data_IF_786350833884
#
_entry.id   IF_786350833884
#
_cell.length_a   1.000
_cell.length_b   1.000
_cell.length_c   1.000
_cell.angle_alpha   90.00
_cell.angle_beta   90.00
_cell.angle_gamma   90.00
#
_symmetry.space_group_name_H-M   'P 1'
#
loop_
_entity.id
_entity.type
_entity.pdbx_description
1 polymer ?
#
# COMPACT_ATOMS: atom_id res chain seq x y z
N UNK A 1 -7.25 8.55 24.17
CA UNK A 1 -6.83 7.30 23.88
C UNK A 1 -7.39 6.84 22.25
N UNK A 2 -6.57 6.55 21.23
CA UNK A 2 -7.08 6.31 19.65
C UNK A 2 -7.21 5.08 19.80
N UNK A 3 -8.35 4.87 18.74
CA UNK A 3 -8.68 3.88 18.18
C UNK A 3 -8.75 3.63 16.57
N UNK A 4 -7.35 2.41 16.40
CA UNK A 4 -7.06 2.41 15.02
C UNK A 4 -7.87 1.29 14.32
N UNK A 5 -9.00 2.12 13.94
CA UNK A 5 -10.17 1.01 13.12
C UNK A 5 -9.44 1.16 11.81
N UNK A 6 -9.40 0.30 11.06
CA UNK A 6 -9.04 0.14 9.47
C UNK A 6 -10.03 0.95 9.03
N UNK A 7 -9.03 1.93 7.79
CA UNK A 7 -10.37 2.78 6.62
C UNK A 7 -11.06 1.60 5.93
N UNK A 8 -10.64 0.50 5.76
CA UNK A 8 -11.21 -0.32 4.88
C UNK A 8 -12.74 -0.89 5.58
N UNK A 9 -12.79 -0.99 6.50
CA UNK A 9 -13.60 -1.03 7.62
C UNK A 9 -15.00 -0.69 7.37
N UNK A 10 -15.05 0.76 7.22
CA UNK A 10 -15.55 1.85 6.76
C UNK A 10 -16.65 1.60 5.89
N UNK A 11 -15.57 0.96 4.43
CA UNK A 11 -16.48 0.89 3.20
C UNK A 11 -17.52 -0.57 3.37
N UNK A 12 -17.09 -1.52 3.95
CA UNK A 12 -18.10 -2.63 4.13
C UNK A 12 -18.90 -2.29 5.30
N UNK A 13 -18.95 -1.43 6.11
CA UNK A 13 -19.89 -0.55 6.84
C UNK A 13 -20.94 -0.35 6.24
N UNK A 14 -20.99 0.57 5.26
CA UNK A 14 -21.38 1.01 4.38
C UNK A 14 -22.35 0.15 3.26
N UNK A 15 -21.77 -0.45 3.17
CA UNK A 15 -22.41 -1.37 1.94
C UNK A 15 -23.19 -2.59 2.31
N UNK A 16 -23.10 -2.72 3.64
CA UNK A 16 -23.78 -3.61 4.40
C UNK A 16 -25.04 -2.75 4.98
N UNK A 17 -24.80 -1.58 5.40
CA UNK A 17 -25.87 -0.73 5.42
C UNK A 17 -26.97 -0.34 4.45
N UNK A 18 -26.46 -0.09 3.13
CA UNK A 18 -26.79 0.18 2.22
C UNK A 18 -27.70 -0.71 1.75
N UNK A 19 -27.26 -2.22 1.34
CA UNK A 19 -27.57 -3.43 1.05
C UNK A 19 -29.26 -3.54 1.96
N UNK A 20 -28.89 -3.71 3.48
CA UNK A 20 -29.89 -3.93 3.98
C UNK A 20 -31.30 -2.98 4.29
N UNK A 21 -30.90 -1.53 4.44
CA UNK A 21 -31.61 -0.41 4.81
C UNK A 21 -31.85 0.83 3.60
N UNK A 22 -30.56 0.77 2.46
CA UNK A 22 -30.76 1.58 1.42
C UNK A 22 -30.33 2.84 1.69
N UNK A 23 -30.45 4.28 0.65
CA UNK A 23 -29.35 5.09 1.13
C UNK A 23 -29.90 5.87 2.01
N UNK A 24 -30.91 6.25 1.70
CA UNK A 24 -31.43 7.43 2.77
C UNK A 24 -31.42 7.04 4.16
N UNK A 25 -32.18 5.94 4.40
CA UNK A 25 -31.94 4.99 5.93
C UNK A 25 -30.38 4.89 6.64
N UNK A 26 -29.34 5.29 5.46
CA UNK A 26 -27.59 4.94 6.00
C UNK A 26 -27.28 6.97 6.27
N UNK A 27 -27.87 7.43 5.52
CA UNK A 27 -27.71 9.41 5.53
C UNK A 27 -28.17 9.78 6.80
N UNK A 28 -29.52 9.15 6.92
CA UNK A 28 -30.24 9.54 8.35
C UNK A 28 -29.90 8.86 9.82
N UNK A 29 -29.17 7.40 9.49
CA UNK A 29 -28.49 7.25 10.85
C UNK A 29 -26.56 7.53 11.10
N UNK A 30 -26.53 8.22 10.24
CA UNK A 30 -25.10 9.33 10.62
C UNK A 30 -25.76 10.67 11.05
N UNK A 31 -26.62 10.72 10.45
CA UNK A 31 -27.06 12.43 11.12
C UNK A 31 -27.42 12.39 12.45
N UNK A 32 -27.90 10.65 12.60
CA UNK A 32 -28.54 10.61 14.27
C UNK A 32 -27.16 10.53 15.30
N UNK A 33 -26.04 10.63 14.47
CA UNK A 33 -24.74 10.88 15.62
C UNK A 33 -23.69 12.26 15.32
N UNK A 34 -24.99 12.98 15.04
CA UNK A 34 -24.45 14.64 14.48
C UNK A 34 -23.33 14.36 12.93
N UNK A 35 -23.27 13.62 12.35
CA UNK A 35 -22.43 13.13 10.93
C UNK A 35 -23.24 13.94 9.93
N UNK A 36 -22.33 14.90 9.19
CA UNK A 36 -23.03 15.31 7.83
C UNK A 36 -22.28 15.04 6.79
N UNK A 37 -22.94 13.30 6.22
CA UNK A 37 -22.03 12.80 5.35
C UNK A 37 -22.90 13.25 3.92
N UNK A 38 -22.43 13.99 3.08
CA UNK A 38 -23.34 14.59 2.16
C UNK A 38 -23.06 13.92 0.41
N UNK A 39 -23.44 12.79 0.78
CA UNK A 39 -23.32 11.89 -0.90
C UNK A 39 -24.39 11.84 -1.79
N UNK A 40 -24.49 11.95 -2.49
CA UNK A 40 -25.07 11.53 -3.80
C UNK A 40 -25.54 10.37 -4.07
N UNK A 41 -26.01 9.07 -3.64
CA UNK A 41 -26.03 8.03 -4.18
C UNK A 41 -27.17 7.76 -5.39
N UNK A 42 -26.19 7.40 -5.76
CA UNK A 42 -27.35 6.61 -7.55
C UNK A 42 -28.74 6.39 -7.23
N UNK A 43 -29.67 6.61 -8.07
CA UNK A 43 -31.43 6.07 -7.60
C UNK A 43 -30.82 4.51 -7.63
N UNK A 44 -30.23 3.82 -8.61
CA UNK A 44 -30.05 2.18 -8.31
C UNK A 44 -28.71 1.86 -7.16
N UNK A 45 -28.64 1.64 -6.25
CA UNK A 45 -27.97 1.51 -5.30
C UNK A 45 -26.95 0.17 -5.69
N UNK A 46 -27.18 -0.49 -6.88
CA UNK A 46 -26.32 -1.42 -7.39
C UNK A 46 -25.48 -1.45 -7.99
N UNK A 47 -25.48 0.32 -8.13
CA UNK A 47 -24.44 0.88 -9.74
C UNK A 47 -23.30 1.59 -8.43
N UNK A 48 -24.05 2.20 -7.59
CA UNK A 48 -22.89 2.28 -6.44
C UNK A 48 -21.99 1.01 -5.65
N UNK A 49 -22.70 -0.38 -5.96
CA UNK A 49 -21.69 -0.97 -5.37
C UNK A 49 -21.14 -1.61 -6.18
N UNK A 50 -20.53 -1.06 -8.00
CA UNK A 50 -20.12 -1.33 -8.45
C UNK A 50 -18.12 -1.00 -8.23
N UNK A 51 -18.53 0.27 -7.74
CA UNK A 51 -16.99 1.27 -7.85
C UNK A 51 -16.52 0.72 -6.41
N UNK A 52 -15.26 1.10 -5.94
CA UNK A 52 -15.04 1.29 -4.71
C UNK A 52 -14.60 2.97 -5.21
N UNK A 53 -15.98 3.39 -4.59
CA UNK A 53 -15.64 4.57 -3.87
C UNK A 53 -15.20 4.59 -2.26
N UNK A 54 -14.34 5.65 -2.06
CA UNK A 54 -13.56 5.63 -1.07
C UNK A 54 -14.14 6.79 -0.08
N UNK A 55 -15.19 7.58 -0.75
CA UNK A 55 -15.78 8.73 0.38
C UNK A 55 -15.99 8.30 1.63
N UNK A 56 -16.75 7.01 2.09
CA UNK A 56 -17.12 6.78 3.49
C UNK A 56 -15.57 7.22 4.21
N UNK A 57 -14.49 6.15 3.21
CA UNK A 57 -13.61 5.83 4.13
C UNK A 57 -12.68 7.11 4.73
N UNK A 58 -12.81 8.13 3.70
CA UNK A 58 -12.10 9.48 4.09
C UNK A 58 -13.40 10.47 4.75
N UNK A 59 -14.30 10.08 4.53
CA UNK A 59 -14.83 11.08 5.69
C UNK A 59 -14.56 10.38 7.31
N UNK A 60 -15.08 8.83 7.19
CA UNK A 60 -14.59 8.38 8.21
C UNK A 60 -13.32 8.88 8.96
N UNK A 61 -12.47 8.86 8.43
CA UNK A 61 -11.06 9.21 8.44
C UNK A 61 -10.54 10.13 10.09
N UNK A 62 -11.60 11.66 9.49
CA UNK A 62 -11.95 12.62 10.26
C UNK A 62 -12.63 12.55 11.30
N UNK A 63 -13.56 11.53 11.66
CA UNK A 63 -14.69 11.44 12.58
C UNK A 63 -13.75 11.34 13.86
N UNK A 64 -14.43 11.59 14.93
CA UNK A 64 -14.06 11.09 16.40
C UNK A 64 -14.14 9.50 16.44
N UNK A 65 -12.79 9.19 17.26
CA UNK A 65 -13.03 8.18 17.68
C UNK A 65 -14.33 7.41 17.90
N UNK A 66 -14.73 7.83 19.17
CA UNK A 66 -15.90 7.80 20.34
C UNK A 66 -16.98 7.58 19.53
N UNK A 67 -17.46 8.42 18.17
CA UNK A 67 -18.50 8.69 17.73
C UNK A 67 -18.22 6.85 16.18
N UNK A 68 -17.44 6.67 16.08
CA UNK A 68 -16.74 5.69 15.35
C UNK A 68 -17.23 4.40 16.26
N UNK A 69 -16.91 4.34 17.46
CA UNK A 69 -17.70 3.21 18.12
C UNK A 69 -18.84 2.75 18.25
N UNK A 70 -19.23 4.04 18.64
CA UNK A 70 -21.14 3.61 18.79
C UNK A 70 -21.62 3.78 17.38
N UNK A 71 -21.14 4.28 16.20
CA UNK A 71 -21.67 3.70 15.06
C UNK A 71 -21.88 2.06 14.71
N UNK A 72 -20.36 1.93 15.05
CA UNK A 72 -19.93 0.27 15.18
C UNK A 72 -20.88 -0.75 15.27
N UNK A 73 -21.28 -0.33 17.24
CA UNK A 73 -22.11 -0.77 18.12
C UNK A 73 -23.19 -1.19 17.36
N UNK A 74 -23.82 0.32 16.76
CA UNK A 74 -25.54 -0.27 16.75
C UNK A 74 -25.17 -1.12 15.29
N UNK A 75 -24.16 -1.33 14.36
CA UNK A 75 -23.94 -1.75 12.79
C UNK A 75 -24.00 -2.97 13.55
N UNK A 76 -23.07 -3.40 13.91
CA UNK A 76 -22.68 -4.89 14.29
C UNK A 76 -23.39 -5.90 15.22
N UNK A 77 -24.43 -5.14 16.20
CA UNK A 77 -25.43 -5.42 17.10
C UNK A 77 -27.14 -5.50 16.07
N UNK A 78 -27.01 -5.45 14.71
CA UNK A 78 -28.15 -5.05 14.24
C UNK A 78 -28.43 -6.41 13.67
N UNK A 79 -29.40 -7.20 14.22
CA UNK A 79 -29.90 -8.53 13.67
C UNK A 79 -30.08 -8.71 12.31
N UNK A 80 -30.79 -7.43 11.33
CA UNK A 80 -30.86 -7.41 10.11
C UNK A 80 -29.48 -7.65 8.93
N UNK A 81 -28.61 -7.11 9.42
CA UNK A 81 -27.21 -6.80 9.32
C UNK A 81 -26.55 -8.21 9.21
N UNK A 82 -26.72 -8.70 10.33
CA UNK A 82 -26.39 -10.09 11.02
C UNK A 82 -26.50 -11.63 10.00
N UNK A 83 -27.99 -11.31 9.77
CA UNK A 83 -28.68 -12.00 8.45
C UNK A 83 -28.06 -12.35 7.13
N UNK A 84 -27.49 -10.81 6.88
CA UNK A 84 -26.30 -11.23 5.43
C UNK A 84 -25.21 -11.88 5.32
N UNK A 85 -24.92 -12.49 6.63
CA UNK A 85 -23.76 -13.66 6.32
C UNK A 85 -24.48 -15.03 5.47
N UNK A 86 -26.12 -14.73 5.80
CA UNK A 86 -26.38 -16.25 5.07
C UNK A 86 -27.28 -15.70 3.46
N UNK A 87 -26.80 -14.95 3.14
CA UNK A 87 -27.24 -14.50 1.66
C UNK A 87 -26.40 -14.59 0.73
N UNK A 88 -26.12 -15.30 0.08
CA UNK A 88 -25.43 -15.66 -1.32
C UNK A 88 -25.72 -14.96 -2.75
N UNK A 89 -25.85 -13.47 -2.52
CA UNK A 89 -26.30 -12.53 -3.30
C UNK A 89 -24.44 -11.81 -3.67
N UNK A 90 -24.57 -11.62 -5.06
CA UNK A 90 -22.80 -11.08 -5.36
C UNK A 90 -23.58 -9.79 -6.25
N UNK A 91 -22.15 -8.69 -5.86
CA UNK A 91 -22.31 -7.74 -6.29
C UNK A 91 -20.63 -7.38 -7.05
N UNK A 92 -21.04 -7.80 -8.37
CA UNK A 92 -19.75 -7.45 -9.16
C UNK A 92 -18.27 -8.25 -8.89
N UNK A 93 -18.95 -9.60 -8.08
CA UNK A 93 -17.77 -10.40 -7.93
C UNK A 93 -17.49 -10.65 -6.59
N UNK A 94 -18.47 -9.65 -5.13
CA UNK A 94 -17.91 -9.56 -4.13
C UNK A 94 -19.46 -10.74 -3.56
N UNK A 95 -19.46 -11.48 -2.53
CA UNK A 95 -20.64 -12.16 -2.17
C UNK A 95 -21.10 -11.43 -0.81
N UNK A 96 -22.04 -10.87 -0.52
CA UNK A 96 -23.00 -10.46 0.36
C UNK A 96 -22.28 -11.21 1.58
N UNK A 97 -22.55 -12.20 1.95
CA UNK A 97 -22.18 -12.94 3.41
C UNK A 97 -20.34 -12.81 3.82
N UNK A 98 -19.67 -12.16 2.78
CA UNK A 98 -18.23 -12.05 3.30
C UNK A 98 -18.23 -10.32 4.12
N UNK A 99 -18.91 -9.23 3.77
CA UNK A 99 -19.08 -8.22 4.12
C UNK A 99 -19.17 -7.73 5.69
N UNK A 100 -19.89 -8.82 6.31
CA UNK A 100 -19.57 -8.70 7.97
C UNK A 100 -18.65 -9.72 8.59
N UNK A 101 -18.56 -10.78 7.55
CA UNK A 101 -17.29 -11.04 8.70
C UNK A 101 -16.04 -10.83 8.53
N UNK A 102 -16.06 -9.35 7.09
CA UNK A 102 -14.68 -8.60 7.05
C UNK A 102 -14.77 -7.43 8.13
N UNK A 103 -15.96 -6.73 8.23
CA UNK A 103 -15.86 -6.00 9.57
C UNK A 103 -15.35 -6.73 10.34
N UNK A 104 -15.95 -7.29 11.24
CA UNK A 104 -15.49 -8.55 12.37
C UNK A 104 -14.26 -8.60 12.09
N UNK A 105 -13.22 -9.47 10.93
CA UNK A 105 -11.96 -9.34 10.98
C UNK A 105 -11.01 -7.98 11.25
N UNK A 106 -11.30 -7.07 10.76
CA UNK A 106 -11.02 -5.62 10.23
C UNK A 106 -11.07 -5.05 12.07
N UNK A 107 -11.95 -5.54 12.76
CA UNK A 107 -12.27 -4.57 13.89
C UNK A 107 -10.98 -5.59 15.16
N UNK A 108 -11.15 -6.96 15.04
CA UNK A 108 -10.24 -7.73 15.43
C UNK A 108 -8.97 -7.65 15.72
N UNK A 109 -8.34 -6.94 14.27
CA UNK A 109 -7.16 -6.58 13.55
C UNK A 109 -7.02 -5.15 14.09
N UNK A 110 -7.70 -4.56 14.56
CA UNK A 110 -7.92 -2.89 15.62
C UNK A 110 -7.64 -3.32 17.15
N UNK A 111 -7.68 -4.42 17.33
CA UNK A 111 -7.82 -4.63 18.98
C UNK A 111 -9.13 -4.87 19.45
N UNK A 112 -10.78 -4.35 18.53
CA UNK A 112 -11.64 -4.59 19.07
C UNK A 112 -12.51 -5.85 19.11
N UNK A 113 -12.48 -6.30 19.67
CA UNK A 113 -13.36 -7.76 20.49
C UNK A 113 -14.64 -7.22 20.35
N UNK A 114 -15.77 -8.38 19.84
CA UNK A 114 -16.77 -8.25 19.99
C UNK A 114 -17.75 -9.10 20.98
N UNK A 115 -18.23 -8.57 22.27
CA UNK A 115 -18.88 -9.28 23.58
C UNK A 115 -20.30 -9.20 22.91
N UNK A 116 -20.69 -10.77 22.24
CA UNK A 116 -22.19 -10.21 21.91
C UNK A 116 -23.19 -10.48 23.44
N UNK A 117 -22.68 -10.84 24.18
CA UNK A 117 -23.00 -11.32 25.70
C UNK A 117 -24.14 -9.77 26.07
N UNK A 118 -23.15 -8.76 26.13
CA UNK A 118 -23.39 -7.57 26.45
C UNK A 118 -23.47 -6.38 25.41
N UNK A 119 -23.87 -7.32 24.02
CA UNK A 119 -24.06 -6.29 23.22
C UNK A 119 -22.70 -4.98 22.60
N UNK A 120 -21.73 -5.19 23.30
CA UNK A 120 -20.39 -4.22 23.62
C UNK A 120 -19.30 -4.96 22.58
N UNK A 121 -18.42 -3.68 22.32
CA UNK A 121 -17.36 -3.61 21.59
C UNK A 121 -16.35 -3.10 22.95
N UNK A 122 -15.31 -4.54 23.04
CA UNK A 122 -14.65 -4.25 23.89
C UNK A 122 -12.94 -4.05 23.61
N UNK A 123 -12.53 -2.91 23.63
CA UNK A 123 -10.55 -2.09 23.28
C UNK A 123 -10.29 -3.93 23.88
N UNK A 124 -9.55 -4.44 23.20
CA UNK A 124 -8.45 -5.76 24.18
C UNK A 124 -7.69 -4.50 23.96
N UNK A 125 -6.70 -4.54 25.20
CA UNK A 125 -5.17 -4.30 25.87
C UNK A 125 -4.57 -5.46 25.07
N UNK A 126 -3.76 -5.22 24.04
CA UNK A 126 -3.04 -6.55 23.51
C UNK A 126 -1.62 -6.61 24.32
N UNK A 127 -1.68 -6.78 25.81
CA UNK A 127 -1.25 -6.64 26.76
C UNK A 127 0.20 -7.37 26.32
N UNK A 128 0.22 -8.47 25.74
CA UNK A 128 1.84 -9.11 24.98
C UNK A 128 2.19 -7.94 23.90
N UNK A 129 1.44 -6.83 23.47
CA UNK A 129 2.13 -5.92 22.06
C UNK A 129 2.62 -4.75 22.96
N UNK A 130 1.88 -4.42 24.23
CA UNK A 130 2.25 -3.34 24.82
C UNK A 130 2.80 -3.48 25.57
N UNK A 131 3.31 -4.93 26.26
CA UNK A 131 4.49 -5.23 27.18
C UNK A 131 5.84 -5.18 25.91
N UNK A 132 5.46 -5.60 24.75
CA UNK A 132 7.11 -6.15 23.66
C UNK A 132 7.37 -4.73 23.34
N UNK A 133 6.42 -3.31 23.28
CA UNK A 133 6.69 -2.40 22.95
C UNK A 133 7.52 -1.49 23.94
N UNK A 134 7.07 -1.61 24.74
CA UNK A 134 7.60 -0.92 26.58
C UNK A 134 9.04 -1.53 26.70
N UNK A 135 9.20 -3.25 26.53
CA UNK A 135 10.38 -4.11 26.51
C UNK A 135 11.51 -3.26 25.50
N UNK A 136 10.89 -3.15 24.54
CA UNK A 136 11.91 -2.78 23.20
C UNK A 136 11.69 -1.08 23.52
N UNK A 137 11.30 -0.10 23.85
CA UNK A 137 11.19 0.89 23.96
C UNK A 137 12.54 1.54 24.95
N UNK A 138 12.25 0.62 26.31
CA UNK A 138 13.31 0.47 27.31
C UNK A 138 14.51 0.06 26.77
N UNK A 139 14.20 -1.06 25.93
CA UNK A 139 15.95 -1.65 25.27
C UNK A 139 16.30 -0.07 24.61
N UNK A 140 16.14 0.25 23.75
CA UNK A 140 16.03 1.54 22.96
C UNK A 140 17.35 2.17 23.69
N UNK A 141 16.33 3.35 24.10
CA UNK A 141 16.59 3.77 25.23
C UNK A 141 18.07 3.89 26.32
N UNK A 142 17.96 2.69 26.50
CA UNK A 142 19.23 1.93 27.13
C UNK A 142 20.66 1.62 26.52
N UNK A 143 20.32 1.38 25.60
CA UNK A 143 21.75 0.80 24.87
C UNK A 143 21.69 1.56 23.37
N UNK A 144 20.92 1.92 22.35
CA UNK A 144 20.57 2.70 21.38
C UNK A 144 20.59 4.11 21.04
N UNK A 145 20.45 4.63 22.29
CA UNK A 145 20.14 6.17 22.47
C UNK A 145 20.28 6.64 21.23
N UNK A 146 21.45 6.73 20.50
CA UNK A 146 22.19 7.60 19.45
C UNK A 146 21.14 7.38 18.04
N UNK A 147 20.11 6.24 17.80
CA UNK A 147 19.11 6.10 16.78
C UNK A 147 18.63 6.67 15.83
N UNK A 148 19.29 6.86 14.62
CA UNK A 148 18.81 7.74 13.72
C UNK A 148 17.20 7.63 13.42
N UNK A 149 16.17 8.04 14.02
CA UNK A 149 15.10 7.60 13.84
C UNK A 149 14.58 8.34 12.44
N UNK A 150 14.97 9.13 11.63
CA UNK A 150 14.47 9.53 10.77
C UNK A 150 15.13 8.89 9.02
N UNK A 151 16.34 8.49 9.65
CA UNK A 151 16.90 7.22 8.56
C UNK A 151 15.77 5.59 8.65
N UNK A 152 15.76 5.40 9.55
CA UNK A 152 15.01 3.95 10.04
C UNK A 152 13.84 4.40 9.17
N UNK A 153 12.97 5.52 9.74
CA UNK A 153 11.70 6.07 9.19
C UNK A 153 11.90 5.59 7.34
N UNK A 154 12.90 6.63 6.91
CA UNK A 154 12.81 6.39 5.53
C UNK A 154 12.97 4.93 4.89
N UNK A 155 13.52 4.27 5.41
CA UNK A 155 13.94 2.64 5.02
C UNK A 155 12.75 2.47 4.92
N UNK A 156 11.87 2.23 6.17
CA UNK A 156 10.76 1.58 6.53
C UNK A 156 9.45 2.57 5.85
N UNK A 157 9.70 3.27 5.22
CA UNK A 157 8.54 4.05 3.94
C UNK A 157 7.53 4.90 5.16
N UNK A 158 8.02 5.05 6.66
CA UNK A 158 7.28 5.75 7.60
C UNK A 158 7.30 7.19 8.32
N UNK A 159 8.36 7.19 7.53
CA UNK A 159 8.59 9.26 7.75
C UNK A 159 7.46 9.75 7.70
N UNK A 160 5.96 9.67 7.27
CA UNK A 160 4.78 10.65 7.15
C UNK A 160 4.64 10.03 8.84
N UNK A 161 4.62 9.09 8.95
CA UNK A 161 3.95 8.69 10.51
C UNK A 161 4.99 9.90 11.46
N UNK A 162 6.59 9.40 11.05
CA UNK A 162 7.32 10.49 12.03
C UNK A 162 7.05 11.73 12.63
N UNK A 163 7.09 12.27 10.84
CA UNK A 163 6.59 13.90 10.59
C UNK A 163 5.03 14.23 11.62
N UNK A 164 4.46 13.57 11.87
CA UNK A 164 2.99 13.72 12.76
C UNK A 164 3.59 14.48 14.07
N UNK A 165 2.55 15.78 14.13
CA UNK A 165 2.81 16.16 15.30
C UNK A 165 3.08 15.97 16.09
N UNK A 166 2.05 14.86 16.57
CA UNK A 166 2.34 14.05 17.72
C UNK A 166 3.90 13.47 18.30
N UNK A 167 4.10 13.09 16.91
CA UNK A 167 5.52 12.35 17.17
C UNK A 167 6.86 13.09 17.01
N UNK A 168 6.43 14.03 16.66
CA UNK A 168 7.54 15.41 16.45
C UNK A 168 8.15 15.63 18.08
N UNK A 169 8.01 15.34 19.10
CA UNK A 169 8.62 15.03 19.72
C UNK A 169 9.59 13.49 20.14
N UNK A 170 9.22 12.63 19.41
CA UNK A 170 10.94 11.89 19.57
C UNK A 170 12.26 12.49 19.28
N UNK A 171 11.91 12.93 17.68
CA UNK A 171 12.93 13.90 17.13
C UNK A 171 13.80 15.17 17.97
N UNK A 172 12.66 15.93 19.06
CA UNK A 172 13.01 17.16 19.61
C UNK A 172 13.46 16.18 20.91
N UNK A 173 12.96 14.79 21.68
CA UNK A 173 13.05 14.42 23.30
C UNK A 173 14.61 13.90 22.76
N UNK A 174 14.80 12.88 21.59
CA UNK A 174 16.30 12.79 21.18
C UNK A 174 17.76 13.46 21.14
N UNK A 175 17.02 14.79 21.37
CA UNK A 175 18.55 16.55 21.21
C UNK A 175 18.36 15.91 22.61
N UNK A 176 17.49 15.99 23.68
CA UNK A 176 17.13 16.45 25.00
C UNK A 176 17.81 16.14 26.24
N UNK A 177 17.87 14.48 26.10
CA UNK A 177 18.00 13.59 26.78
C UNK A 177 16.37 13.69 28.07
N UNK A 178 15.47 13.95 27.35
CA UNK A 178 13.86 13.84 28.04
C UNK A 178 13.74 12.45 28.46
N UNK A 179 13.77 13.08 29.94
CA UNK A 179 12.92 11.30 30.73
C UNK A 179 11.95 10.60 30.00
N UNK A 180 11.45 11.46 29.21
CA UNK A 180 10.17 11.12 28.50
C UNK A 180 10.12 10.21 27.07
N UNK A 181 11.46 10.21 26.51
CA UNK A 181 11.93 9.56 25.32
C UNK A 181 11.55 8.03 25.36
N UNK A 182 11.52 7.38 26.23
CA UNK A 182 10.96 6.13 26.20
C UNK A 182 9.79 5.71 25.71
N UNK A 183 8.88 6.66 26.80
CA UNK A 183 7.26 6.88 26.25
C UNK A 183 7.12 7.45 24.97
N UNK A 184 8.33 8.29 24.11
CA UNK A 184 7.79 9.26 23.14
C UNK A 184 8.39 7.82 21.69
N UNK A 185 9.42 6.95 22.07
CA UNK A 185 9.73 5.65 21.14
C UNK A 185 8.13 4.53 21.35
N UNK A 186 8.19 4.42 22.40
CA UNK A 186 6.83 3.60 22.65
C UNK A 186 5.39 3.81 21.96
N UNK A 187 4.77 5.30 21.86
CA UNK A 187 3.99 5.75 20.92
C UNK A 187 4.49 6.02 19.96
N UNK A 188 5.56 6.07 18.94
CA UNK A 188 5.69 5.90 17.71
C UNK A 188 5.80 4.40 17.21
N UNK A 189 6.01 3.79 17.91
CA UNK A 189 6.24 2.48 17.74
C UNK A 189 4.96 1.50 17.48
N UNK A 190 4.12 2.29 18.87
CA UNK A 190 2.44 1.65 18.68
C UNK A 190 1.70 2.00 17.08
N UNK A 191 1.98 3.95 16.87
CA UNK A 191 1.74 4.28 15.83
C UNK A 191 1.95 3.63 14.35
N UNK A 192 3.09 3.14 14.48
CA UNK A 192 3.80 2.21 13.43
C UNK A 192 3.18 1.25 13.11
N UNK A 193 3.29 -0.23 14.47
CA UNK A 193 2.55 -0.94 14.35
C UNK A 193 1.09 -1.11 14.06
N UNK A 194 0.93 -0.11 14.34
CA UNK A 194 -0.71 0.38 13.74
C UNK A 194 -1.19 0.96 12.29
N UNK A 195 -0.38 1.30 11.63
CA UNK A 195 -0.34 1.66 10.75
C UNK A 195 -0.05 0.46 9.60
N UNK A 196 1.04 -0.40 10.21
CA UNK A 196 1.60 -1.56 8.97
C UNK A 196 2.31 -2.28 10.32
N UNK A 197 2.01 -3.71 10.65
CA UNK A 197 2.71 -4.34 12.06
C UNK A 197 3.97 -5.03 11.12
N UNK A 198 4.38 -5.40 9.94
CA UNK A 198 5.68 -5.71 9.56
C UNK A 198 6.54 -4.78 9.09
N UNK A 199 5.55 -3.49 9.41
CA UNK A 199 6.81 -2.21 9.02
C UNK A 199 7.09 -1.66 10.21
N UNK A 200 6.80 -2.09 11.50
CA UNK A 200 7.25 -1.87 12.83
C UNK A 200 8.21 -2.58 13.45
N UNK A 201 7.89 -4.17 12.74
CA UNK A 201 9.22 -5.10 13.23
C UNK A 201 10.37 -4.84 12.37
N UNK A 202 10.16 -4.84 11.26
CA UNK A 202 11.34 -4.36 10.35
C UNK A 202 12.15 -2.92 10.90
N UNK A 203 11.11 -1.94 11.12
CA UNK A 203 11.45 -0.99 11.84
C UNK A 203 12.51 -1.29 13.21
N UNK A 204 11.72 -2.12 14.06
CA UNK A 204 12.73 -2.11 15.42
C UNK A 204 13.63 -2.66 15.05
N UNK A 205 14.01 -3.50 13.70
CA UNK A 205 15.26 -4.61 13.93
C UNK A 205 16.35 -3.89 13.29
N UNK A 206 15.81 -2.64 12.08
CA UNK A 206 16.80 -1.65 11.60
C UNK A 206 17.22 -0.90 12.67
N UNK A 207 17.18 -0.22 13.46
CA UNK A 207 17.45 0.16 14.91
C UNK A 207 18.00 -0.61 15.74
N UNK A 208 17.92 -2.21 15.99
CA UNK A 208 18.67 -3.02 16.51
C UNK A 208 20.11 -3.19 16.12
N UNK A 209 20.31 -2.29 14.42
CA UNK A 209 21.52 -2.41 13.60
C UNK A 209 22.07 -1.48 13.71
N UNK A 210 21.53 -0.23 14.24
CA UNK A 210 22.30 0.81 13.85
C UNK A 210 23.45 1.73 14.99
N UNK A 211 23.23 0.86 15.78
CA UNK A 211 24.20 0.78 17.28
C UNK A 211 25.12 -0.51 17.08
N UNK A 212 26.34 -0.14 17.58
CA UNK A 212 27.50 -1.25 18.72
C UNK A 212 26.85 -1.65 19.75
N UNK A 213 25.71 -2.60 19.35
CA UNK A 213 25.81 -3.42 20.36
C UNK A 213 26.53 -4.33 20.96
N UNK A 214 27.03 -4.27 22.05
CA UNK A 214 28.07 -5.61 22.97
C UNK A 214 27.28 -7.07 22.74
N UNK A 215 28.00 -7.55 22.58
CA UNK A 215 27.44 -9.32 22.50
C UNK A 215 26.30 -9.52 23.47
N UNK A 216 26.28 -9.41 24.82
CA UNK A 216 25.04 -9.45 25.89
C UNK A 216 23.92 -8.44 25.10
N UNK A 217 23.88 -6.95 25.04
CA UNK A 217 22.86 -6.53 24.08
C UNK A 217 22.20 -7.18 23.05
N UNK A 218 23.07 -7.84 21.77
CA UNK A 218 22.52 -8.68 20.50
C UNK A 218 21.70 -9.61 21.78
N UNK A 219 21.94 -10.55 22.46
CA UNK A 219 21.60 -11.29 23.20
C UNK A 219 19.84 -10.97 23.57
N UNK A 220 19.83 -9.93 24.14
CA UNK A 220 18.82 -9.26 25.19
C UNK A 220 17.96 -8.80 24.20
N UNK A 221 18.39 -8.13 22.77
CA UNK A 221 17.47 -8.03 21.96
C UNK A 221 16.85 -8.90 21.49
N UNK A 222 17.80 -10.27 20.65
CA UNK A 222 17.18 -10.92 20.19
C UNK A 222 16.26 -11.79 21.01
N UNK A 223 16.16 -12.09 22.32
CA UNK A 223 14.93 -12.66 23.35
C UNK A 223 14.11 -11.97 23.51
N UNK A 224 14.41 -10.46 23.39
CA UNK A 224 12.92 -9.74 23.25
C UNK A 224 11.96 -9.64 21.93
N UNK A 225 13.23 -9.81 20.67
CA UNK A 225 12.22 -10.48 19.93
C UNK A 225 11.58 -11.51 19.85
N UNK A 226 12.34 -12.65 19.79
CA UNK A 226 12.27 -14.15 19.95
C UNK A 226 10.65 -14.82 20.52
N UNK A 227 10.39 -13.58 21.89
CA UNK A 227 9.70 -13.94 22.89
C UNK A 227 8.22 -13.46 21.72
N UNK A 228 8.00 -12.60 20.88
CA UNK A 228 7.45 -11.87 20.48
C UNK A 228 7.24 -12.39 19.05
N UNK A 229 7.80 -12.73 18.25
CA UNK A 229 7.90 -13.35 16.67
C UNK A 229 7.01 -15.14 16.87
N UNK A 230 6.51 -15.32 15.51
CA UNK A 230 6.22 -16.61 14.93
C UNK A 230 6.52 -16.34 13.21
N UNK A 231 7.50 -15.41 12.87
CA UNK A 231 7.50 -15.34 11.52
C UNK A 231 8.73 -14.50 11.22
N UNK A 232 9.63 -16.02 10.19
CA UNK A 232 10.78 -16.46 9.81
C UNK A 232 10.81 -15.48 8.44
N UNK A 233 10.07 -14.84 7.86
CA UNK A 233 10.37 -13.66 6.51
C UNK A 233 11.31 -12.86 6.56
N UNK A 234 10.92 -11.86 7.97
CA UNK A 234 11.64 -10.57 8.07
C UNK A 234 13.28 -10.89 8.60
N UNK A 235 13.57 -11.80 9.03
CA UNK A 235 15.02 -12.16 8.80
C UNK A 235 15.78 -11.82 7.63
N UNK A 236 15.14 -12.97 6.90
CA UNK A 236 15.32 -12.70 5.42
C UNK A 236 15.18 -11.64 4.65
N UNK A 237 14.54 -10.50 5.33
CA UNK A 237 14.46 -9.20 4.55
C UNK A 237 15.94 -8.66 4.93
N UNK A 238 16.26 -8.73 6.54
CA UNK A 238 17.40 -7.89 6.96
C UNK A 238 18.77 -8.66 6.71
N UNK A 239 18.80 -9.54 6.09
CA UNK A 239 19.71 -10.44 5.91
C UNK A 239 19.89 -10.24 3.56
N UNK A 240 18.48 -10.03 3.42
CA UNK A 240 18.45 -8.90 2.11
C UNK A 240 18.68 -7.57 2.17
N UNK A 241 18.53 -6.72 3.11
CA UNK A 241 19.23 -5.51 3.51
C UNK A 241 20.61 -5.05 3.48
N UNK A 242 21.51 -6.34 4.22
CA UNK A 242 22.94 -6.38 3.92
C UNK A 242 23.61 -6.95 2.86
N UNK A 243 23.02 -7.09 1.56
CA UNK A 243 23.30 -7.46 0.42
C UNK A 243 22.63 -6.16 -0.38
N UNK A 244 22.45 -4.79 -0.19
CA UNK A 244 21.63 -3.90 -0.97
C UNK A 244 23.15 -4.38 -2.91
N UNK A 245 22.67 -4.73 -3.54
CA UNK A 245 22.80 -3.87 -4.70
C UNK A 245 23.24 -2.33 -4.73
N UNK A 246 24.51 -2.17 -4.37
CA UNK A 246 24.46 -0.45 -4.17
C UNK A 246 23.95 0.24 -5.81
N UNK A 247 23.28 -0.37 -6.67
CA UNK A 247 23.24 0.44 -8.16
C UNK A 247 21.76 0.00 -7.97
N UNK A 248 20.56 1.16 -8.60
CA UNK A 248 19.34 1.33 -8.72
C UNK A 248 19.07 0.66 -10.30
N UNK A 249 17.83 -0.22 -9.85
CA UNK A 249 18.11 -1.25 -11.02
C UNK A 249 17.46 -0.07 -12.67
N UNK A 250 16.70 0.93 -12.15
CA UNK A 250 16.71 1.97 -13.18
C UNK A 250 17.31 3.64 -12.85
N UNK A 251 18.33 3.54 -13.68
CA UNK A 251 19.26 4.69 -14.02
C UNK A 251 18.86 5.40 -14.71
N UNK A 252 17.58 6.30 -14.27
CA UNK A 252 17.15 7.30 -15.50
C UNK A 252 17.28 8.60 -14.89
N UNK A 253 18.56 9.42 -15.22
CA UNK A 253 18.11 10.63 -14.69
C UNK A 253 17.77 12.03 -15.45
N UNK A 254 16.55 11.50 -16.15
CA UNK A 254 15.44 12.15 -17.02
C UNK A 254 14.30 11.37 -17.51
N UNK A 255 13.09 11.42 -16.39
CA UNK A 255 11.58 10.70 -16.76
C UNK A 255 11.23 12.19 -17.10
N UNK A 256 9.72 11.53 -17.96
CA UNK A 256 9.36 13.24 -18.37
C UNK A 256 8.30 13.96 -17.21
N UNK A 257 8.16 13.35 -16.24
CA UNK A 257 7.47 13.85 -15.12
C UNK A 257 7.47 13.65 -14.02
N UNK A 258 6.74 14.31 -12.86
CA UNK A 258 6.86 13.90 -11.24
C UNK A 258 6.23 12.19 -11.25
N UNK A 259 5.27 11.55 -11.81
CA UNK A 259 4.76 10.40 -11.65
C UNK A 259 5.69 9.79 -12.14
N UNK A 260 6.61 9.54 -13.36
CA UNK A 260 7.30 8.45 -13.73
C UNK A 260 8.81 8.39 -12.69
N UNK A 261 9.08 9.98 -11.89
CA UNK A 261 10.26 9.93 -11.01
C UNK A 261 10.07 8.98 -9.80
N UNK A 262 8.18 8.76 -9.41
CA UNK A 262 7.74 8.25 -8.38
C UNK A 262 8.00 6.89 -8.62
N UNK A 263 7.30 6.39 -9.74
CA UNK A 263 7.27 5.04 -10.02
C UNK A 263 8.68 4.54 -10.19
N UNK A 264 10.21 5.28 -10.86
CA UNK A 264 10.87 4.89 -11.14
C UNK A 264 11.79 4.85 -9.48
N UNK A 265 11.49 5.62 -8.41
CA UNK A 265 12.10 5.55 -7.29
C UNK A 265 11.13 4.20 -6.69
N UNK A 266 10.20 3.86 -6.84
CA UNK A 266 9.53 2.56 -6.24
C UNK A 266 9.56 1.26 -6.63
N UNK A 267 10.10 1.48 -7.93
CA UNK A 267 11.10 0.36 -9.26
C UNK A 267 12.30 -0.17 -8.29
N UNK A 268 12.81 1.46 -7.99
CA UNK A 268 14.62 0.80 -6.91
C UNK A 268 14.42 0.57 -5.58
N UNK A 269 13.22 0.56 -4.97
CA UNK A 269 13.20 0.60 -3.78
C UNK A 269 12.73 -0.98 -3.84
N UNK A 270 12.00 -1.32 -4.69
CA UNK A 270 11.61 -2.85 -4.59
C UNK A 270 12.52 -3.44 -4.45
N UNK A 271 13.14 -3.28 -5.80
CA UNK A 271 14.72 -3.90 -6.39
C UNK A 271 15.93 -3.76 -5.20
N UNK A 272 16.17 -2.88 -4.59
CA UNK A 272 17.18 -2.66 -3.32
C UNK A 272 16.25 -3.34 -2.03
N UNK A 273 15.13 -3.62 -1.89
CA UNK A 273 14.15 -4.25 -1.11
C UNK A 273 14.48 -5.72 -1.16
N UNK A 274 14.50 -6.47 -2.62
CA UNK A 274 14.70 -7.98 -2.84
C UNK A 274 13.25 -8.21 -3.27
N UNK A 275 12.46 -7.40 -3.24
CA UNK A 275 10.75 -7.48 -3.21
C UNK A 275 10.21 -7.61 -4.78
N UNK A 276 10.99 -9.14 -5.38
CA UNK A 276 10.50 -9.32 -7.10
C UNK A 276 9.43 -9.47 -7.78
N UNK A 277 8.49 -9.82 -7.09
CA UNK A 277 7.03 -9.97 -7.45
C UNK A 277 6.52 -8.61 -7.57
N UNK A 278 6.05 -7.71 -6.83
CA UNK A 278 6.05 -6.07 -6.77
C UNK A 278 6.96 -5.75 -7.89
N UNK A 279 8.22 -5.52 -8.20
CA UNK A 279 9.13 -5.11 -9.03
C UNK A 279 8.41 -5.76 -10.44
N UNK A 280 8.49 -7.23 -10.76
CA UNK A 280 7.85 -7.46 -12.11
C UNK A 280 6.65 -6.34 -12.43
N UNK A 281 5.87 -6.38 -11.54
CA UNK A 281 4.44 -5.62 -11.86
C UNK A 281 4.50 -4.24 -12.14
N UNK A 282 5.50 -3.65 -11.15
CA UNK A 282 5.98 -2.06 -11.64
C UNK A 282 7.07 -1.79 -12.68
N UNK A 283 7.99 -2.90 -13.30
CA UNK A 283 8.66 -2.80 -14.31
C UNK A 283 7.17 -2.80 -15.39
N UNK A 284 6.63 -3.93 -15.54
CA UNK A 284 5.42 -3.56 -16.40
C UNK A 284 4.72 -2.66 -16.36
N UNK A 285 4.26 -1.88 -15.16
CA UNK A 285 3.54 -0.55 -15.66
C UNK A 285 3.90 0.75 -16.03
N UNK A 286 5.65 1.22 -15.75
CA UNK A 286 6.18 1.99 -16.68
C UNK A 286 5.95 1.57 -17.67
N UNK A 287 6.73 0.50 -18.31
CA UNK A 287 6.63 0.22 -19.62
C UNK A 287 5.04 0.56 -20.65
N UNK A 288 4.06 0.30 -19.28
CA UNK A 288 2.88 0.39 -19.97
C UNK A 288 1.74 1.79 -20.05
N UNK A 289 2.75 2.33 -19.14
CA UNK A 289 2.15 3.65 -19.18
C UNK A 289 2.74 4.65 -20.31
N UNK A 290 4.43 4.64 -20.25
CA UNK A 290 4.75 5.07 -21.46
C UNK A 290 4.40 4.78 -22.70
N UNK A 291 4.08 3.64 -23.05
CA UNK A 291 3.35 3.38 -24.14
C UNK A 291 2.12 4.12 -24.53
N UNK A 292 1.27 3.91 -23.61
CA UNK A 292 -0.08 5.03 -23.87
C UNK A 292 0.04 6.36 -23.82
N UNK A 293 0.98 7.15 -23.39
CA UNK A 293 1.79 8.48 -23.57
C UNK A 293 2.33 8.74 -25.11
N UNK A 294 2.96 7.67 -25.94
CA UNK A 294 3.80 7.61 -26.81
C UNK A 294 2.24 7.39 -27.66
N UNK A 295 1.45 6.91 -27.39
CA UNK A 295 0.27 6.99 -28.27
C UNK A 295 -0.43 8.03 -28.36
N UNK A 296 -0.85 8.52 -27.36
CA UNK A 296 -1.39 9.32 -26.94
C UNK A 296 -1.05 11.11 -27.71
N UNK A 297 0.47 10.93 -27.47
CA UNK A 297 1.16 12.16 -28.35
C UNK A 297 0.76 12.43 -29.73
N UNK A 298 0.90 11.16 -30.53
CA UNK A 298 1.07 10.55 -31.67
C UNK A 298 -0.36 10.77 -32.51
N UNK A 299 -0.98 10.59 -31.58
CA UNK A 299 -2.61 10.01 -32.40
C UNK A 299 -3.65 10.72 -31.47
N UNK A 300 -3.64 11.30 -30.66
CA UNK A 300 -4.34 12.26 -29.80
C UNK A 300 -5.89 12.15 -29.73
N UNK A 301 -6.52 13.26 -29.53
CA UNK A 301 -8.07 13.19 -29.20
C UNK A 301 -8.98 12.57 -30.49
N UNK A 302 -8.56 12.43 -31.46
CA UNK A 302 -8.98 12.00 -33.29
C UNK A 302 -8.94 10.55 -33.22
N UNK A 303 -8.03 9.59 -32.76
CA UNK A 303 -7.54 8.31 -32.85
C UNK A 303 -7.72 7.70 -31.28
N UNK A 304 -8.45 8.30 -30.63
CA UNK A 304 -8.28 7.89 -28.86
C UNK A 304 -8.46 6.15 -29.17
N UNK A 305 -8.93 5.12 -30.00
CA UNK A 305 -9.15 3.58 -29.56
C UNK A 305 -7.62 3.23 -30.16
N UNK A 306 -6.13 4.14 -30.08
CA UNK A 306 -5.32 3.57 -30.19
C UNK A 306 -4.37 3.46 -28.72
N UNK A 307 -5.51 3.66 -27.61
CA UNK A 307 -4.89 3.77 -26.60
C UNK A 307 -5.64 3.79 -24.91
N UNK A 308 -6.93 4.18 -25.99
CA UNK A 308 -8.17 4.69 -25.05
C UNK A 308 -9.66 3.45 -25.14
N UNK A 309 -9.96 2.71 -24.25
CA UNK A 309 -11.27 2.17 -24.59
C UNK A 309 -12.49 3.00 -24.13
N UNK A 310 -13.18 3.80 -25.28
CA UNK A 310 -14.13 4.68 -25.05
C UNK A 310 -15.36 3.75 -24.35
N UNK A 311 -15.92 2.43 -24.78
CA UNK A 311 -16.73 2.14 -24.59
C UNK A 311 -16.92 1.33 -22.80
N UNK A 312 -15.02 1.90 -22.18
CA UNK A 312 -15.17 1.21 -20.79
C UNK A 312 -14.40 1.83 -19.88
N UNK A 313 -14.07 3.25 -20.67
CA UNK A 313 -13.85 4.59 -19.95
C UNK A 313 -12.73 4.11 -19.26
N UNK A 314 -11.66 3.23 -19.97
CA UNK A 314 -10.26 3.34 -19.33
C UNK A 314 -9.31 3.10 -20.40
N UNK A 315 -8.06 2.85 -20.24
CA UNK A 315 -6.98 2.78 -21.20
C UNK A 315 -6.64 1.39 -21.85
N UNK A 316 -6.69 1.35 -23.09
CA UNK A 316 -6.79 -0.30 -23.57
C UNK A 316 -5.62 -1.02 -22.98
N UNK A 317 -6.11 -2.51 -22.27
CA UNK A 317 -5.16 -3.54 -21.82
C UNK A 317 -3.46 -3.27 -22.53
N UNK A 318 -2.85 -3.69 -21.67
CA UNK A 318 -1.72 -4.03 -22.17
C UNK A 318 -1.29 -4.88 -23.56
N UNK A 319 -2.31 -6.00 -23.78
CA UNK A 319 -1.78 -6.75 -24.62
C UNK A 319 -2.00 -6.06 -26.25
N UNK A 320 -3.20 -4.92 -25.98
CA UNK A 320 -4.31 -4.05 -26.95
C UNK A 320 -3.22 -3.06 -27.41
N UNK A 321 -2.39 -2.26 -26.46
CA UNK A 321 -1.34 -1.19 -26.08
C UNK A 321 -0.39 -2.04 -26.90
N UNK A 322 0.52 -3.10 -26.87
CA UNK A 322 1.42 -3.45 -27.79
C UNK A 322 1.19 -3.85 -29.18
N UNK A 323 -0.11 -4.30 -29.68
CA UNK A 323 -0.54 -4.50 -31.04
C UNK A 323 -0.56 -3.63 -31.53
N UNK A 324 -1.55 -2.13 -31.00
CA UNK A 324 -1.40 -1.20 -31.86
C UNK A 324 -0.43 -0.35 -31.78
N UNK A 325 0.46 -0.44 -30.78
CA UNK A 325 2.01 0.26 -30.70
C UNK A 325 3.02 -0.47 -32.26
N UNK A 326 2.78 -1.70 -32.21
CA UNK A 326 3.53 -2.75 -33.21
C UNK A 326 3.46 -2.68 -34.47
N UNK A 327 1.97 -2.25 -34.82
CA UNK A 327 1.08 -2.02 -36.32
C UNK A 327 1.56 -0.43 -36.63
N UNK A 328 1.88 0.39 -35.78
CA UNK A 328 2.20 1.77 -36.32
C UNK A 328 3.95 1.93 -35.65
N UNK A 329 4.30 1.41 -35.73
CA UNK A 329 5.91 1.09 -35.31
C UNK A 329 7.05 2.37 -35.85
N UNK A 330 6.60 1.74 -37.56
CA UNK A 330 7.01 2.50 -38.40
C UNK A 330 7.38 4.00 -38.32
N UNK A 331 5.83 4.79 -37.52
CA UNK A 331 5.71 6.01 -37.14
C UNK A 331 6.58 7.06 -36.61
N UNK A 332 7.49 5.85 -36.02
CA UNK A 332 8.33 6.31 -34.46
C UNK A 332 10.07 6.39 -35.05
N UNK A 333 10.14 5.46 -36.39
CA UNK A 333 11.42 4.96 -36.95
C UNK A 333 12.46 6.48 -36.78
N UNK A 334 11.39 7.72 -37.61
CA UNK A 334 12.16 9.31 -37.89
C UNK A 334 12.84 9.53 -36.19
N UNK A 335 12.27 9.13 -35.32
CA UNK A 335 12.58 9.57 -33.80
C UNK A 335 13.43 8.71 -33.05
N UNK A 336 13.44 7.01 -33.37
CA UNK A 336 14.44 6.27 -33.06
C UNK A 336 13.99 4.56 -33.80
N UNK A 337 15.60 4.67 -34.41
CA UNK A 337 16.00 3.51 -35.29
C UNK A 337 15.58 2.89 -34.75
N UNK A 338 15.82 2.18 -33.51
CA UNK A 338 15.67 1.15 -32.34
C UNK A 338 13.97 1.11 -32.06
N UNK A 339 13.15 1.66 -32.12
CA UNK A 339 11.39 1.17 -32.34
C UNK A 339 11.25 0.30 -33.49
N UNK A 340 11.80 -1.18 -32.85
CA UNK A 340 11.95 -2.32 -33.73
C UNK A 340 11.33 -3.42 -33.44
N UNK A 341 11.55 -4.85 -34.45
CA UNK A 341 11.12 -6.09 -33.55
C UNK A 341 11.40 -6.54 -32.53
N UNK A 342 12.87 -5.63 -32.21
CA UNK A 342 13.38 -6.65 -31.08
C UNK A 342 13.07 -5.79 -29.68
N UNK A 343 12.92 -4.21 -30.24
CA UNK A 343 12.14 -3.90 -29.10
C UNK A 343 10.89 -4.27 -28.30
N UNK A 344 9.91 -4.30 -29.70
CA UNK A 344 8.51 -5.14 -29.33
C UNK A 344 8.88 -6.36 -28.87
N UNK A 345 9.31 -7.37 -28.61
CA UNK A 345 9.65 -8.62 -28.33
C UNK A 345 10.10 -8.42 -27.39
N UNK A 346 11.07 -7.72 -26.59
CA UNK A 346 11.83 -7.40 -25.26
C UNK A 346 10.86 -6.69 -24.40
N UNK A 347 9.61 -5.89 -24.82
CA UNK A 347 8.47 -5.27 -23.95
C UNK A 347 7.54 -6.29 -23.60
N UNK A 348 7.32 -7.30 -24.64
CA UNK A 348 6.54 -8.88 -24.59
C UNK A 348 6.93 -9.88 -23.57
N UNK A 349 8.22 -9.67 -23.33
CA UNK A 349 8.53 -10.25 -22.15
C UNK A 349 8.41 -9.89 -21.18
N UNK A 350 8.60 -8.57 -20.41
CA UNK A 350 8.59 -8.21 -19.33
C UNK A 350 6.98 -7.98 -19.14
N UNK A 351 6.03 -7.57 -20.22
CA UNK A 351 4.73 -7.75 -20.15
C UNK A 351 4.18 -8.86 -19.35
N UNK A 352 4.79 -10.40 -20.07
CA UNK A 352 4.24 -11.57 -19.99
C UNK A 352 4.60 -11.71 -17.99
N UNK A 353 5.90 -11.63 -17.74
CA UNK A 353 6.50 -11.67 -16.84
C UNK A 353 5.76 -10.98 -15.61
N UNK A 354 5.35 -9.97 -15.98
CA UNK A 354 4.65 -8.82 -14.68
C UNK A 354 2.90 -9.34 -14.90
N UNK A 355 2.71 -10.09 -15.58
CA UNK A 355 1.17 -10.81 -16.01
C UNK A 355 0.80 -12.02 -14.69
N UNK A 356 2.33 -12.86 -14.90
CA UNK A 356 2.31 -14.14 -14.37
C UNK A 356 2.41 -13.58 -12.73
N UNK A 357 3.32 -12.66 -12.66
CA UNK A 357 3.90 -12.31 -11.22
C UNK A 357 2.29 -11.66 -11.00
N UNK A 358 1.27 -10.81 -11.15
CA UNK A 358 0.30 -10.52 -10.85
C UNK A 358 -1.07 -11.69 -10.73
N UNK A 359 -0.88 -12.59 -11.27
CA UNK A 359 -1.88 -13.75 -11.60
C UNK A 359 -1.68 -14.99 -10.16
N UNK A 360 0.09 -15.38 -10.56
CA UNK A 360 0.61 -16.40 -9.73
C UNK A 360 2.14 -16.20 -9.27
N UNK A 361 2.33 -16.96 -7.81
CA UNK A 361 3.45 -16.76 -7.43
C UNK A 361 4.68 -17.33 -8.46
N UNK A 362 5.16 -16.38 -9.36
CA UNK A 362 6.32 -16.77 -10.23
C UNK A 362 7.61 -16.97 -9.25
N UNK A 363 8.09 -17.77 -9.04
CA UNK A 363 9.16 -18.50 -8.41
C UNK A 363 10.76 -18.42 -9.36
N UNK A 364 10.56 -17.83 -10.52
CA UNK A 364 11.56 -17.36 -11.53
C UNK A 364 11.95 -15.83 -11.28
N UNK A 365 11.05 -14.99 -10.56
CA UNK A 365 11.67 -13.86 -10.20
C UNK A 365 12.43 -13.83 -9.21
N UNK A 366 13.52 -13.80 -9.16
CA UNK A 366 14.73 -13.75 -8.34
C UNK A 366 16.19 -13.00 -8.31
N UNK A 367 16.35 -12.25 -7.76
CA UNK A 367 17.58 -11.03 -7.85
C UNK A 367 18.15 -11.36 -8.85
N UNK A 368 19.03 -12.62 -9.18
CA UNK A 368 19.62 -13.11 -10.43
C UNK A 368 18.92 -12.86 -11.98
N UNK A 369 17.57 -13.05 -11.78
CA UNK A 369 16.38 -12.59 -12.99
C UNK A 369 16.53 -11.13 -13.26
N UNK A 370 16.57 -10.26 -12.62
CA UNK A 370 16.57 -8.68 -12.45
C UNK A 370 18.34 -8.22 -12.62
N UNK A 371 18.94 -8.53 -11.89
CA UNK A 371 20.60 -8.30 -12.28
C UNK A 371 20.96 -8.49 -13.63
N UNK A 372 20.76 -9.77 -14.46
CA UNK A 372 20.74 -10.44 -15.21
C UNK A 372 20.61 -9.20 -16.73
N UNK A 373 19.07 -9.01 -16.33
CA UNK A 373 18.24 -8.13 -16.86
C UNK A 373 18.36 -6.47 -16.70
N UNK A 374 18.92 -6.20 -15.87
CA UNK A 374 18.97 -4.94 -15.88
C UNK A 374 18.85 -3.92 -16.99
N UNK A 375 20.08 -4.23 -17.48
CA UNK A 375 20.75 -3.39 -18.43
C UNK A 375 19.29 -3.50 -19.66
N UNK A 376 19.07 -4.37 -20.06
CA UNK A 376 17.26 -4.62 -21.26
C UNK A 376 17.18 -3.74 -20.22
N UNK A 377 16.41 -4.05 -19.39
CA UNK A 377 15.44 -2.97 -18.83
C UNK A 377 15.31 -0.97 -18.91
N UNK A 378 16.65 -1.37 -18.66
CA UNK A 378 16.85 0.12 -18.96
C UNK A 378 16.63 1.12 -20.20
N UNK A 379 17.23 -0.27 -20.97
CA UNK A 379 17.23 0.00 -22.41
C UNK A 379 15.79 0.12 -23.03
N UNK A 380 14.93 -0.53 -22.91
CA UNK A 380 13.81 -0.43 -23.19
C UNK A 380 13.15 1.13 -22.32
N UNK A 381 12.92 1.47 -21.28
CA UNK A 381 12.50 2.26 -20.34
C UNK A 381 13.64 3.64 -21.26
N UNK A 382 14.64 3.72 -21.30
CA UNK A 382 15.08 5.02 -21.95
C UNK A 382 14.54 4.94 -23.32
N UNK A 383 14.77 4.15 -24.07
CA UNK A 383 13.71 3.92 -26.10
C UNK A 383 12.35 4.90 -25.50
N UNK A 384 11.58 4.47 -24.67
CA UNK A 384 10.34 4.85 -24.77
C UNK A 384 10.64 6.31 -24.25
N UNK A 385 11.15 6.89 -22.72
CA UNK A 385 10.80 7.55 -22.35
C UNK A 385 11.75 8.82 -24.13
N UNK A 386 12.94 8.45 -24.66
CA UNK A 386 12.90 9.47 -25.74
C UNK A 386 11.80 9.70 -26.57
N UNK A 387 11.85 8.74 -26.97
CA UNK A 387 10.41 8.63 -27.95
C UNK A 387 9.28 9.90 -27.55
N UNK A 388 8.77 9.23 -26.06
CA UNK A 388 7.81 10.33 -25.88
C UNK A 388 8.00 11.81 -25.86
N UNK A 389 9.26 11.59 -25.21
CA UNK A 389 9.93 13.63 -25.55
C UNK A 389 10.23 14.27 -26.91
N UNK A 390 10.16 13.38 -27.25
CA UNK A 390 10.78 14.05 -28.92
C UNK A 390 9.46 13.91 -29.82
N UNK A 391 8.59 13.29 -29.37
CA UNK A 391 7.28 13.73 -30.34
C UNK A 391 6.82 14.77 -30.13
N UNK A 392 6.14 15.49 -30.90
CA UNK A 392 5.34 16.92 -30.81
C UNK A 392 4.61 16.76 -30.45
N UNK A 393 3.81 17.89 -29.55
CA UNK A 393 2.23 18.39 -28.44
C UNK A 393 1.28 18.47 -29.51
N UNK A 394 0.46 17.75 -29.19
CA UNK A 394 -0.52 18.10 -30.16
C UNK A 394 -1.09 19.15 -30.23
#
# INVERSE_FOLDING_TARGET
>A
MILLIKNETWYYVERLYLHVYGSSKFINFLRSFELNYDVEYPNNIHDFMKEHDHSIEDFMSIVKDEKKLEILKKIIFDTQIEKTQRLDFNYYGEQINAWYPKVVENLKSSNIDIDYTNETLIETTNLKLNLFLHNISGFIVNNLSDTNWSYVSEICGVTHILNFPKNEQLIRSHELIDSNYESHIYYFLKDVHSYNEDFCMLLIRLVGKQGTLNDTGKEKFHEILTNFEQNNWIELLIQNIKNPTHENLIDCEVVPDSFYRALANEINFQYITNHYIPLSILIRKIIENLIIDILRKKYGHSNMEMYYNINQGRFQDFSVLLRNLDSCKQDFKHVSSSFNDDLMRKIKKYKESGNSAAHSIDVNLTNDYFLSNKEEINYIINILIRVCKNLPPE
#
